data_IF_874225749898
#
_entry.id   IF_874225749898
#
_cell.length_a   1.000
_cell.length_b   1.000
_cell.length_c   1.000
_cell.angle_alpha   90.00
_cell.angle_beta   90.00
_cell.angle_gamma   90.00
#
_symmetry.space_group_name_H-M   'P 1'
#
loop_
_entity.id
_entity.type
_entity.pdbx_description
1 polymer ?
#
# COMPACT_ATOMS: atom_id res chain seq x y z
N UNK A 1 -7.15 -6.82 -12.15
CA UNK A 1 -7.24 -8.01 -12.13
C UNK A 1 -7.12 -8.55 -13.17
N UNK A 2 -6.66 -9.81 -13.42
CA UNK A 2 -6.73 -10.29 -14.68
C UNK A 2 -6.93 -12.14 -14.06
N UNK A 3 -7.43 -12.81 -14.45
CA UNK A 3 -7.73 -14.65 -14.79
C UNK A 3 -6.66 -14.92 -15.81
N UNK A 4 -5.91 -15.97 -14.91
CA UNK A 4 -4.97 -16.94 -15.96
C UNK A 4 -5.50 -18.61 -15.69
N UNK A 5 -4.52 -19.37 -16.29
CA UNK A 5 -4.60 -20.76 -16.46
C UNK A 5 -4.41 -21.30 -14.49
N UNK A 6 -3.96 -20.35 -13.71
CA UNK A 6 -3.17 -20.39 -12.66
C UNK A 6 -4.64 -19.70 -11.54
N UNK A 7 -5.60 -19.55 -11.96
CA UNK A 7 -6.88 -18.88 -10.87
C UNK A 7 -6.31 -17.35 -11.16
N UNK A 8 -7.27 -16.59 -10.13
CA UNK A 8 -7.45 -15.26 -10.29
C UNK A 8 -6.46 -14.81 -9.57
N UNK A 9 -5.52 -13.97 -10.55
CA UNK A 9 -4.56 -12.91 -9.87
C UNK A 9 -5.06 -11.59 -9.61
N UNK A 10 -4.72 -10.54 -8.35
CA UNK A 10 -4.70 -9.61 -8.35
C UNK A 10 -3.74 -8.83 -8.08
N UNK A 11 -3.74 -7.29 -8.44
CA UNK A 11 -2.61 -6.38 -7.91
C UNK A 11 -3.22 -5.48 -7.37
N UNK A 12 -3.09 -4.56 -6.44
CA UNK A 12 -3.82 -3.40 -5.98
C UNK A 12 -2.27 -2.28 -5.44
N UNK A 13 -2.42 -1.07 -5.68
CA UNK A 13 -1.09 0.06 -5.37
C UNK A 13 -2.29 1.05 -5.04
N UNK A 14 -1.29 1.30 -4.00
CA UNK A 14 -1.42 3.04 -3.39
C UNK A 14 -0.28 3.38 -3.39
N UNK A 15 -0.02 4.47 -4.14
CA UNK A 15 1.24 5.92 -3.89
C UNK A 15 0.90 6.84 -3.57
N UNK A 16 1.34 7.56 -2.80
CA UNK A 16 0.93 8.96 -2.12
C UNK A 16 1.75 9.65 -2.39
N UNK A 17 1.73 10.81 -3.09
CA UNK A 17 2.82 11.62 -3.70
C UNK A 17 2.87 12.68 -2.82
N UNK A 18 4.28 13.15 -2.06
CA UNK A 18 4.51 13.83 -1.06
C UNK A 18 3.78 15.31 -1.26
N UNK A 19 3.14 16.40 -0.82
CA UNK A 19 2.48 17.16 -1.01
C UNK A 19 3.49 18.07 -0.56
N UNK A 20 4.69 18.03 -0.01
CA UNK A 20 5.79 19.17 0.39
C UNK A 20 6.79 19.12 -0.72
N UNK A 21 7.00 18.04 -1.48
CA UNK A 21 7.62 17.86 -2.81
C UNK A 21 7.10 18.51 -3.86
N UNK A 22 7.36 19.58 -4.67
CA UNK A 22 6.93 19.87 -5.93
C UNK A 22 6.93 18.90 -6.73
N UNK A 23 5.15 18.47 -7.50
CA UNK A 23 5.13 17.39 -8.61
C UNK A 23 4.77 15.54 -7.72
N UNK A 24 4.89 15.48 -6.40
CA UNK A 24 4.33 14.30 -6.07
C UNK A 24 3.33 13.06 -7.06
N UNK A 25 2.52 13.91 -7.77
CA UNK A 25 1.73 13.43 -8.60
C UNK A 25 2.49 12.83 -9.76
N UNK A 26 3.75 13.54 -10.04
CA UNK A 26 4.58 12.81 -11.13
C UNK A 26 5.01 11.57 -10.44
N UNK A 27 5.52 11.76 -9.23
CA UNK A 27 6.62 10.61 -8.59
C UNK A 27 5.63 9.01 -8.53
N UNK A 28 4.05 9.57 -8.16
CA UNK A 28 3.29 8.10 -7.82
C UNK A 28 2.81 7.76 -9.30
N UNK A 29 2.31 8.26 -10.25
CA UNK A 29 1.82 8.12 -11.06
C UNK A 29 2.96 7.14 -11.80
N UNK A 30 4.50 7.48 -12.23
CA UNK A 30 5.70 6.84 -12.56
C UNK A 30 5.38 5.47 -11.96
N UNK A 31 5.25 5.57 -10.48
CA UNK A 31 5.49 4.13 -9.84
C UNK A 31 4.38 3.24 -10.13
N UNK A 32 2.88 4.01 -10.39
CA UNK A 32 1.32 3.09 -10.46
C UNK A 32 1.82 2.48 -11.92
N UNK A 33 2.65 3.33 -12.83
CA UNK A 33 2.30 2.98 -14.35
C UNK A 33 3.56 1.86 -14.24
N UNK A 34 4.53 1.42 -13.57
CA UNK A 34 5.88 0.76 -13.54
C UNK A 34 5.25 -0.11 -12.82
N UNK A 35 4.12 -0.80 -12.15
CA UNK A 35 3.79 -2.00 -11.34
C UNK A 35 2.89 -2.19 -12.36
N UNK A 36 1.78 -1.63 -13.34
CA UNK A 36 0.81 -1.74 -14.04
C UNK A 36 1.63 -2.64 -15.26
N UNK A 37 2.61 -2.28 -15.37
CA UNK A 37 3.34 -2.50 -16.75
C UNK A 37 4.19 -4.11 -16.46
N UNK A 38 4.44 -4.10 -14.65
CA UNK A 38 5.04 -5.38 -14.12
C UNK A 38 4.67 -6.60 -14.26
N UNK A 39 2.66 -6.06 -13.83
CA UNK A 39 1.63 -6.80 -13.82
C UNK A 39 1.75 -7.52 -14.88
N UNK A 40 1.07 -6.86 -15.91
CA UNK A 40 1.00 -7.09 -17.16
C UNK A 40 2.02 -7.83 -17.85
N UNK A 41 3.11 -7.95 -18.01
CA UNK A 41 4.45 -8.45 -18.59
C UNK A 41 4.94 -9.31 -17.79
N UNK A 42 6.32 -8.65 -16.79
CA UNK A 42 6.72 -9.67 -16.31
C UNK A 42 6.09 -10.78 -15.26
N UNK A 43 5.04 -10.28 -14.73
CA UNK A 43 4.41 -11.26 -13.51
C UNK A 43 4.01 -12.53 -13.85
N UNK A 44 3.10 -12.50 -15.44
CA UNK A 44 3.25 -13.67 -15.95
C UNK A 44 3.95 -14.71 -16.39
N UNK A 45 5.28 -13.89 -16.94
CA UNK A 45 6.18 -14.49 -16.99
C UNK A 45 6.72 -15.77 -15.59
N UNK A 46 6.85 -14.98 -14.38
CA UNK A 46 6.90 -15.29 -13.33
C UNK A 46 6.40 -16.44 -12.56
N UNK A 47 5.41 -16.43 -12.85
CA UNK A 47 3.76 -17.56 -12.89
C UNK A 47 4.44 -18.61 -13.51
N UNK A 48 4.55 -18.82 -15.06
CA UNK A 48 4.68 -18.94 -15.86
C UNK A 48 5.91 -20.48 -15.42
N UNK A 49 7.13 -19.77 -15.35
CA UNK A 49 8.42 -20.79 -14.66
C UNK A 49 7.85 -21.53 -13.56
N UNK A 50 6.73 -21.71 -12.94
CA UNK A 50 6.48 -22.17 -11.75
C UNK A 50 5.53 -23.62 -12.12
N UNK A 51 5.29 -23.80 -13.24
CA UNK A 51 4.51 -25.13 -13.33
C UNK A 51 4.94 -26.48 -12.62
N UNK A 52 5.87 -26.47 -11.75
CA UNK A 52 6.55 -27.55 -11.62
C UNK A 52 6.95 -27.09 -9.95
N UNK A 53 6.66 -26.41 -9.06
CA UNK A 53 6.89 -26.20 -7.70
C UNK A 53 5.70 -25.45 -7.31
N UNK A 54 5.72 -25.80 -5.66
CA UNK A 54 4.80 -25.35 -4.38
C UNK A 54 3.86 -23.95 -4.74
N UNK A 55 4.22 -23.15 -5.95
CA UNK A 55 4.07 -21.87 -5.82
C UNK A 55 4.49 -20.54 -6.06
N UNK A 56 4.12 -19.18 -5.95
CA UNK A 56 4.96 -18.45 -6.47
C UNK A 56 6.10 -18.29 -5.13
N UNK A 57 7.71 -18.28 -5.43
CA UNK A 57 8.68 -18.64 -4.68
C UNK A 57 9.05 -17.23 -4.28
N UNK A 58 8.63 -16.62 -2.89
CA UNK A 58 8.63 -15.14 -2.39
C UNK A 58 10.05 -14.73 -2.32
N UNK A 59 11.30 -15.35 -2.47
CA UNK A 59 12.61 -14.56 -2.83
C UNK A 59 12.59 -14.06 -4.18
N UNK A 60 12.13 -14.33 -5.28
CA UNK A 60 12.33 -14.18 -6.53
C UNK A 60 11.40 -12.81 -6.76
N UNK A 61 10.01 -13.00 -6.51
CA UNK A 61 9.08 -12.12 -6.28
C UNK A 61 9.18 -10.90 -5.85
N UNK A 62 9.98 -11.12 -4.36
CA UNK A 62 10.63 -9.83 -3.62
C UNK A 62 11.59 -9.38 -4.41
N UNK A 63 12.87 -9.85 -5.24
CA UNK A 63 13.83 -9.53 -6.15
C UNK A 63 13.47 -8.54 -7.13
N UNK A 64 12.23 -9.21 -7.71
CA UNK A 64 11.88 -8.51 -9.12
C UNK A 64 10.83 -7.19 -8.64
N UNK A 65 10.77 -7.27 -7.43
CA UNK A 65 9.64 -6.22 -7.15
C UNK A 65 10.90 -4.86 -6.14
N UNK A 66 11.71 -5.56 -5.75
CA UNK A 66 12.56 -4.57 -5.32
C UNK A 66 13.49 -3.76 -6.80
N UNK A 67 13.75 -4.52 -7.78
CA UNK A 67 14.47 -4.02 -9.07
C UNK A 67 13.61 -3.00 -9.43
N UNK A 68 12.00 -3.71 -9.94
CA UNK A 68 10.99 -2.53 -10.03
C UNK A 68 11.33 -1.18 -9.18
N UNK A 69 11.20 -1.62 -8.02
CA UNK A 69 11.19 -0.01 -7.21
C UNK A 69 12.19 0.72 -6.99
N UNK A 70 13.92 0.31 -7.22
CA UNK A 70 15.07 1.09 -7.38
C UNK A 70 15.19 1.78 -8.98
N UNK A 71 14.81 0.85 -9.80
CA UNK A 71 14.89 1.15 -10.96
C UNK A 71 13.90 2.79 -11.25
N UNK A 72 12.64 3.01 -10.43
CA UNK A 72 11.74 3.76 -10.69
C UNK A 72 12.64 4.88 -9.56
N UNK A 73 12.83 4.61 -8.33
CA UNK A 73 13.42 5.30 -7.67
C UNK A 73 14.65 5.98 -8.20
N UNK A 74 15.61 5.41 -9.14
CA UNK A 74 16.63 6.44 -9.56
C UNK A 74 15.88 6.99 -11.05
N UNK A 75 15.52 6.80 -11.66
CA UNK A 75 14.30 7.55 -12.48
C UNK A 75 13.90 8.58 -11.91
N UNK A 76 13.02 8.63 -10.77
CA UNK A 76 12.44 9.78 -10.18
C UNK A 76 13.39 10.60 -9.70
N UNK A 77 14.75 10.03 -9.05
CA UNK A 77 15.56 11.11 -8.42
C UNK A 77 16.20 11.86 -9.98
N UNK A 78 16.73 11.01 -10.95
CA UNK A 78 17.33 11.80 -11.82
C UNK A 78 16.48 12.94 -12.77
N UNK A 79 15.49 12.36 -13.21
CA UNK A 79 14.17 13.51 -13.28
C UNK A 79 14.46 14.77 -12.66
N UNK A 80 13.88 14.34 -10.89
CA UNK A 80 14.36 15.48 -9.83
C UNK A 80 15.43 16.43 -10.26
N UNK A 81 16.65 15.87 -10.29
CA UNK A 81 17.84 16.61 -10.47
C UNK A 81 17.59 17.55 -11.94
N UNK A 82 17.64 17.06 -12.96
CA UNK A 82 17.12 17.57 -14.30
C UNK A 82 16.54 18.27 -13.87
N UNK A 83 15.35 18.59 -13.51
CA UNK A 83 14.44 19.73 -13.01
C UNK A 83 14.38 20.68 -12.30
N UNK A 84 15.33 20.50 -11.58
CA UNK A 84 15.62 20.99 -9.96
C UNK A 84 14.23 20.81 -9.01
N UNK A 85 14.03 19.45 -9.34
CA UNK A 85 12.43 19.80 -8.05
C UNK A 85 12.71 18.27 -7.78
N UNK A 86 12.76 18.34 -6.03
CA UNK A 86 12.34 17.05 -5.41
C UNK A 86 11.23 16.66 -5.56
N UNK A 87 11.15 15.28 -6.01
CA UNK A 87 9.89 14.63 -6.06
C UNK A 87 9.83 13.38 -5.10
N UNK A 88 8.62 12.98 -4.80
CA UNK A 88 8.75 11.60 -3.83
C UNK A 88 7.34 11.03 -3.60
N UNK A 89 7.35 9.58 -3.74
CA UNK A 89 6.41 8.99 -3.17
C UNK A 89 6.17 7.52 -2.14
N UNK A 90 4.84 7.48 -1.64
CA UNK A 90 5.17 6.23 -0.91
C UNK A 90 4.30 5.37 -1.57
N UNK A 91 4.67 3.75 -1.26
CA UNK A 91 4.20 3.04 -2.10
C UNK A 91 3.30 1.83 -0.92
N UNK A 92 1.83 1.14 -1.00
CA UNK A 92 1.45 0.42 -0.70
C UNK A 92 1.01 -0.79 -1.53
N UNK A 93 1.64 -1.73 -1.87
CA UNK A 93 1.49 -2.99 -2.36
C UNK A 93 0.39 -4.19 -2.02
N UNK A 94 -0.29 -4.68 -2.49
CA UNK A 94 -1.10 -5.73 -2.55
C UNK A 94 -0.90 -6.87 -3.93
N UNK A 95 -0.39 -7.60 -3.73
CA UNK A 95 -0.84 -8.65 -4.82
C UNK A 95 -1.62 -10.12 -3.71
N UNK A 96 -2.64 -10.71 -4.29
CA UNK A 96 -2.83 -11.98 -4.48
C UNK A 96 -2.83 -13.06 -5.83
N UNK A 97 -2.35 -13.86 -5.11
CA UNK A 97 -2.25 -14.93 -6.29
C UNK A 97 -2.13 -16.05 -5.41
N UNK A 98 -2.53 -17.37 -6.25
CA UNK A 98 -2.86 -18.91 -5.67
C UNK A 98 -2.80 -19.30 -4.16
N UNK A 99 -3.75 -18.18 -3.71
CA UNK A 99 -4.46 -18.20 -2.44
C UNK A 99 -3.76 -17.45 -1.23
N UNK A 100 -2.31 -17.17 -1.87
CA UNK A 100 -1.69 -15.72 -1.34
C UNK A 100 -1.78 -14.82 -1.49
N UNK A 101 -1.00 -13.68 -0.15
CA UNK A 101 -1.07 -12.07 -0.60
C UNK A 101 0.07 -12.30 0.13
N UNK A 102 0.62 -11.37 -0.82
CA UNK A 102 1.92 -10.60 -0.78
C UNK A 102 2.30 -9.22 -0.69
N UNK A 103 2.46 -8.78 0.38
CA UNK A 103 2.63 -7.14 0.47
C UNK A 103 3.82 -6.31 0.31
N UNK A 104 3.91 -5.35 -0.34
CA UNK A 104 5.20 -4.39 -0.21
C UNK A 104 4.89 -2.93 0.52
N UNK A 105 5.95 -2.23 0.88
CA UNK A 105 5.64 -1.05 1.65
C UNK A 105 6.99 -0.28 1.32
N UNK A 106 6.49 0.98 1.22
CA UNK A 106 7.96 2.28 1.03
C UNK A 106 7.05 3.21 1.66
N UNK A 107 7.32 3.86 2.80
CA UNK A 107 6.43 5.16 3.74
C UNK A 107 5.34 4.89 4.52
N UNK A 108 4.74 5.55 4.36
CA UNK A 108 3.30 5.22 5.99
C UNK A 108 1.85 4.78 5.09
N UNK A 109 1.63 4.89 4.08
CA UNK A 109 0.92 4.13 3.16
C UNK A 109 0.24 2.79 3.22
N UNK A 110 -0.77 2.35 3.82
CA UNK A 110 -1.07 0.75 4.59
C UNK A 110 -1.60 0.03 3.92
N UNK A 111 -1.69 -1.21 4.21
CA UNK A 111 -2.40 -2.49 3.72
C UNK A 111 -3.05 -2.92 4.84
N UNK A 112 -4.06 -3.15 4.73
CA UNK A 112 -5.04 -3.74 6.32
C UNK A 112 -5.84 -5.19 5.80
N UNK A 113 -5.88 -6.01 6.73
CA UNK A 113 -7.05 -6.80 6.10
C UNK A 113 -7.67 -6.77 7.34
N UNK A 114 -8.95 -7.06 6.97
CA UNK A 114 -10.43 -6.79 7.92
C UNK A 114 -11.35 -8.51 7.76
N UNK A 115 -11.52 -8.93 8.50
CA UNK A 115 -11.75 -10.75 8.55
C UNK A 115 -13.11 -10.47 10.09
N UNK A 116 -13.61 -11.80 10.51
CA UNK A 116 -14.46 -11.38 11.71
C UNK A 116 -13.71 -11.33 13.02
N UNK A 117 -12.96 -11.19 12.89
CA UNK A 117 -12.36 -11.22 14.40
C UNK A 117 -11.16 -9.56 14.46
N UNK A 118 -11.76 -8.89 13.24
CA UNK A 118 -10.93 -7.55 13.25
C UNK A 118 -10.28 -6.98 12.33
N UNK A 119 -9.52 -5.66 12.74
CA UNK A 119 -8.30 -5.43 11.27
C UNK A 119 -6.96 -5.65 11.46
N UNK A 120 -6.20 -5.59 10.89
CA UNK A 120 -4.79 -6.27 10.83
C UNK A 120 -4.25 -5.30 10.14
N UNK A 121 -2.99 -4.64 10.44
CA UNK A 121 -2.01 -3.78 9.84
C UNK A 121 -1.38 -4.93 9.29
N UNK A 122 -1.29 -4.75 7.83
CA UNK A 122 -0.33 -6.12 7.32
C UNK A 122 1.00 -5.32 6.61
N UNK A 123 1.41 -3.72 6.70
CA UNK A 123 2.28 -2.91 6.50
C UNK A 123 2.62 -2.64 7.93
N UNK A 124 4.16 -2.53 7.73
CA UNK A 124 4.61 -1.27 8.70
C UNK A 124 5.16 0.32 8.27
N UNK A 125 4.69 1.04 9.31
CA UNK A 125 5.15 2.72 8.57
C UNK A 125 6.71 2.51 8.47
N UNK A 126 7.36 3.29 7.35
CA UNK A 126 8.11 4.05 8.01
C UNK A 126 8.58 5.22 7.78
N UNK A 127 8.37 5.46 9.17
CA UNK A 127 8.13 7.20 9.52
C UNK A 127 9.27 7.25 11.01
N UNK A 128 9.37 8.26 11.14
CA UNK A 128 10.07 8.90 12.80
C UNK A 128 9.32 8.45 13.82
N UNK A 129 8.31 8.30 13.78
CA UNK A 129 7.33 8.36 14.89
C UNK A 129 7.74 6.12 15.29
N UNK A 130 7.34 5.57 14.17
CA UNK A 130 7.04 4.32 14.39
C UNK A 130 8.53 4.09 14.89
N UNK A 131 9.75 4.30 14.08
CA UNK A 131 11.20 3.96 15.00
C UNK A 131 11.32 4.45 16.38
N UNK A 132 10.87 5.61 16.56
CA UNK A 132 10.57 5.91 17.91
C UNK A 132 9.96 4.80 19.34
N UNK A 133 9.13 3.91 18.50
CA UNK A 133 7.81 3.37 19.15
C UNK A 133 8.54 1.23 18.81
N UNK A 134 9.28 1.47 17.92
CA UNK A 134 9.64 0.22 17.84
C UNK A 134 11.34 0.75 18.97
N UNK A 135 11.65 1.35 19.28
CA UNK A 135 13.00 1.40 20.24
C UNK A 135 12.53 1.70 21.41
N UNK A 136 11.11 1.68 21.89
CA UNK A 136 10.38 1.77 23.35
C UNK A 136 10.99 3.49 23.69
N UNK A 137 11.12 4.21 22.70
CA UNK A 137 11.05 5.39 23.02
C UNK A 137 9.84 6.60 23.05
N UNK A 138 9.26 5.78 22.48
CA UNK A 138 7.49 6.51 22.54
C UNK A 138 6.18 5.30 22.35
N UNK A 139 5.08 5.86 22.71
CA UNK A 139 3.84 4.77 22.84
C UNK A 139 3.22 5.27 21.84
N UNK A 140 2.68 4.08 21.33
CA UNK A 140 1.32 4.95 19.90
C UNK A 140 0.61 5.65 20.16
N UNK A 141 0.16 6.36 21.31
CA UNK A 141 -0.82 7.51 22.11
C UNK A 141 0.17 8.68 21.60
N UNK A 142 1.68 8.55 22.12
CA UNK A 142 2.26 9.72 22.29
C UNK A 142 2.38 9.79 20.47
N UNK A 143 2.83 9.02 19.90
CA UNK A 143 2.91 9.31 18.13
C UNK A 143 1.81 9.86 17.47
N UNK A 144 0.94 9.42 17.76
CA UNK A 144 -0.48 10.05 17.34
C UNK A 144 -0.16 11.28 17.08
N UNK A 145 -0.05 12.27 18.27
CA UNK A 145 -0.05 13.64 18.04
C UNK A 145 0.77 14.28 18.15
N UNK A 146 2.57 13.66 17.94
CA UNK A 146 3.95 14.20 17.63
C UNK A 146 3.84 14.37 16.33
N UNK A 147 4.54 16.06 16.68
CA UNK A 147 4.79 16.79 15.65
C UNK A 147 5.41 16.53 14.28
N UNK A 148 6.16 15.28 14.84
CA UNK A 148 7.15 14.66 13.27
C UNK A 148 6.43 13.33 12.81
N UNK A 149 5.33 13.25 13.36
CA UNK A 149 4.23 12.14 12.93
C UNK A 149 4.29 11.69 11.25
N UNK A 150 4.31 12.82 10.43
CA UNK A 150 4.48 12.62 9.31
C UNK A 150 5.32 12.58 8.80
N UNK A 151 7.12 12.69 9.19
CA UNK A 151 8.04 12.63 8.54
C UNK A 151 8.74 10.77 8.60
N UNK A 152 8.52 10.88 7.31
CA UNK A 152 9.24 9.74 6.47
C UNK A 152 10.45 9.09 6.41
N UNK A 153 11.19 8.24 6.72
CA UNK A 153 12.47 7.74 6.79
C UNK A 153 12.63 7.06 5.17
N UNK A 154 11.92 7.19 4.70
CA UNK A 154 11.94 6.91 3.15
C UNK A 154 10.79 6.86 2.23
N UNK A 155 11.15 7.03 0.84
CA UNK A 155 9.73 7.40 0.05
C UNK A 155 10.77 7.12 -1.13
N UNK A 156 10.13 6.63 -2.11
CA UNK A 156 10.46 6.37 -3.35
C UNK A 156 10.71 7.90 -4.49
N UNK A 157 11.82 8.27 -5.12
CA UNK A 157 12.28 9.18 -5.66
C UNK A 157 12.93 9.87 -5.21
N UNK A 158 13.17 9.95 -3.65
CA UNK A 158 13.66 11.21 -2.76
C UNK A 158 14.76 10.69 -1.78
N UNK A 159 14.40 9.43 -1.63
CA UNK A 159 15.35 8.65 -0.26
C UNK A 159 16.99 8.09 -1.79
N UNK A 160 18.00 8.39 -0.85
CA UNK A 160 19.28 7.39 -1.64
C UNK A 160 19.09 6.04 -1.49
N UNK A 161 18.57 5.77 -0.43
CA UNK A 161 18.44 3.94 -0.31
C UNK A 161 17.19 3.84 -0.03
N UNK A 162 16.57 2.51 -0.16
CA UNK A 162 15.00 2.20 -0.14
C UNK A 162 15.02 0.99 -0.30
N UNK A 163 15.17 0.32 1.17
CA UNK A 163 14.67 -0.93 1.86
C UNK A 163 13.01 -1.42 1.83
N UNK A 164 12.57 -1.61 0.85
CA UNK A 164 10.95 -2.28 1.00
C UNK A 164 11.00 -2.94 1.74
N UNK A 165 9.51 -3.25 2.47
CA UNK A 165 9.49 -4.37 3.67
C UNK A 165 8.04 -4.99 2.84
N UNK A 166 8.27 -6.40 2.85
CA UNK A 166 7.87 -7.40 2.55
C UNK A 166 6.69 -8.43 3.64
N UNK A 167 5.92 -8.43 3.65
CA UNK A 167 5.01 -9.79 4.22
C UNK A 167 4.23 -10.54 3.29
N UNK A 168 4.02 -11.67 3.80
CA UNK A 168 3.07 -12.59 3.26
C UNK A 168 2.14 -13.50 4.18
N UNK A 169 0.98 -14.34 3.43
CA UNK A 169 0.28 -14.77 4.66
C UNK A 169 -0.75 -15.48 3.71
N UNK A 170 -1.58 -16.16 3.59
CA UNK A 170 -2.70 -17.04 3.29
C UNK A 170 -3.85 -15.84 3.23
N UNK A 171 -4.95 -16.19 2.23
CA UNK A 171 -5.89 -15.23 2.45
C UNK A 171 -7.69 -16.23 2.51
N UNK A 172 -8.85 -15.69 3.17
CA UNK A 172 -9.63 -16.68 2.75
C UNK A 172 -10.85 -16.01 2.22
N UNK A 173 -12.05 -16.48 2.03
CA UNK A 173 -12.89 -16.44 1.02
C UNK A 173 -13.77 -15.57 2.19
N UNK A 174 -14.25 -14.53 2.22
CA UNK A 174 -15.00 -13.21 2.83
C UNK A 174 -14.16 -12.38 2.98
N UNK A 175 -12.82 -12.20 3.54
CA UNK A 175 -12.05 -11.14 3.62
C UNK A 175 -11.94 -10.34 3.09
N UNK A 176 -11.95 -9.26 3.72
CA UNK A 176 -11.75 -7.51 3.06
C UNK A 176 -10.03 -7.72 3.26
N UNK A 177 -9.81 -6.19 2.16
CA UNK A 177 -8.72 -5.47 2.06
C UNK A 177 -9.04 -4.33 1.84
N UNK A 178 -8.23 -3.33 2.29
CA UNK A 178 -7.98 -2.15 2.32
C UNK A 178 -6.22 -1.71 2.57
N UNK A 179 -6.41 -0.63 1.04
CA UNK A 179 -5.08 -0.27 0.80
C UNK A 179 -5.29 1.64 1.27
N UNK A 180 -4.91 2.09 2.20
CA UNK A 180 -5.18 3.34 1.92
C UNK A 180 -3.88 4.20 2.22
N UNK A 181 -3.76 5.76 1.71
CA UNK A 181 -3.28 7.01 2.20
C UNK A 181 -3.41 7.49 3.41
N UNK A 182 -2.10 8.35 3.93
CA UNK A 182 -2.55 8.96 5.39
C UNK A 182 -3.76 9.75 5.76
N UNK A 183 -3.55 10.65 4.57
CA UNK A 183 -5.28 11.24 4.54
C UNK A 183 -6.53 10.38 4.84
N UNK A 184 -5.90 8.83 4.19
CA UNK A 184 -7.82 8.15 4.56
C UNK A 184 -7.75 8.48 6.05
N UNK A 185 -7.34 7.96 6.91
CA UNK A 185 -6.87 7.20 7.87
C UNK A 185 -6.31 8.30 9.10
N UNK A 186 -6.24 9.82 8.89
CA UNK A 186 -5.80 10.51 9.86
C UNK A 186 -6.77 10.74 11.07
N UNK A 187 -8.01 10.72 10.91
CA UNK A 187 -9.12 10.87 11.71
C UNK A 187 -10.14 10.22 12.02
N UNK A 188 -9.76 8.81 11.29
CA UNK A 188 -11.05 7.86 11.54
C UNK A 188 -10.32 6.66 12.33
N UNK A 189 -10.78 6.13 13.28
CA UNK A 189 -10.31 4.88 14.32
C UNK A 189 -9.91 3.70 13.49
N UNK A 190 -9.52 3.11 13.77
CA UNK A 190 -9.42 1.47 13.47
C UNK A 190 -10.57 0.70 13.77
N UNK A 191 -11.07 1.04 15.31
CA UNK A 191 -13.12 0.46 15.42
C UNK A 191 -13.56 1.25 14.53
N UNK A 192 -13.35 2.19 14.15
CA UNK A 192 -14.43 2.95 13.16
C UNK A 192 -14.39 2.23 11.73
N UNK A 193 -13.07 2.07 11.51
CA UNK A 193 -13.41 1.16 9.81
C UNK A 193 -13.84 -0.32 10.10
N UNK A 194 -13.41 -0.86 11.22
CA UNK A 194 -14.06 -2.28 11.36
C UNK A 194 -15.43 -2.22 11.33
N UNK A 195 -15.87 -1.32 12.12
CA UNK A 195 -17.53 -1.47 12.15
C UNK A 195 -18.21 -1.02 10.72
N UNK A 196 -17.76 -0.39 10.23
CA UNK A 196 -18.01 0.06 8.75
C UNK A 196 -17.86 -0.98 7.59
N UNK A 197 -16.45 -1.35 7.53
CA UNK A 197 -16.04 -2.43 6.41
C UNK A 197 -15.82 -3.98 7.31
N UNK A 198 -17.01 -4.05 8.21
CA UNK A 198 -16.76 -5.90 8.41
C UNK A 198 -17.32 -6.37 7.77
N UNK A 199 -16.74 -7.55 7.13
CA UNK A 199 -17.08 -8.51 6.30
C UNK A 199 -18.68 -9.01 5.62
N UNK A 200 -19.15 -8.84 7.07
CA UNK A 200 -20.57 -9.06 6.47
C UNK A 200 -21.38 -7.75 6.21
N UNK A 201 -20.90 -6.81 6.19
CA UNK A 201 -21.21 -5.60 5.63
C UNK A 201 -20.74 -5.59 4.19
N UNK A 202 -20.14 -6.17 3.51
CA UNK A 202 -19.01 -5.79 2.30
C UNK A 202 -19.77 -6.97 1.11
N UNK A 203 -21.04 -7.25 1.15
CA UNK A 203 -21.50 -8.80 0.60
C UNK A 203 -21.17 -8.46 -1.22
N UNK A 204 -21.46 -7.20 -1.30
CA UNK A 204 -21.40 -6.92 -2.54
C UNK A 204 -20.61 -5.50 -3.07
N UNK A 205 -20.24 -5.43 -4.33
CA UNK A 205 -19.08 -4.31 -4.70
C UNK A 205 -19.56 -2.96 -4.75
N UNK A 206 -21.39 -2.70 -4.74
CA UNK A 206 -21.93 -1.74 -4.18
C UNK A 206 -21.44 -1.30 -2.50
N UNK A 207 -21.62 -1.92 -1.64
CA UNK A 207 -21.69 -2.07 -0.61
C UNK A 207 -19.99 -1.26 -0.29
N UNK A 208 -18.58 -2.13 -0.87
CA UNK A 208 -17.84 -1.71 -0.98
C UNK A 208 -17.42 -0.09 -1.37
N UNK A 209 -17.81 0.45 -2.37
CA UNK A 209 -18.01 1.65 -2.70
C UNK A 209 -18.69 2.99 -2.18
N UNK A 210 -19.89 1.93 -1.43
CA UNK A 210 -20.51 3.21 -0.41
C UNK A 210 -19.86 3.06 0.76
N UNK A 211 -18.94 2.49 1.17
CA UNK A 211 -18.61 2.28 2.00
C UNK A 211 -17.48 3.33 2.31
N UNK A 212 -16.63 3.11 0.89
CA UNK A 212 -15.27 3.72 0.38
C UNK A 212 -15.31 5.54 0.28
N UNK A 213 -17.01 5.90 0.05
CA UNK A 213 -17.21 7.15 0.06
C UNK A 213 -17.69 7.58 1.31
N UNK A 214 -18.29 6.62 2.20
CA UNK A 214 -18.86 7.14 3.21
C UNK A 214 -17.81 7.74 3.90
N UNK A 215 -16.84 6.74 3.83
CA UNK A 215 -15.77 7.05 4.88
C UNK A 215 -14.61 8.69 4.20
N UNK A 216 -14.75 8.71 2.83
CA UNK A 216 -14.00 9.86 2.29
C UNK A 216 -14.99 11.04 3.20
N UNK A 217 -16.17 11.40 2.46
CA UNK A 217 -17.43 12.34 3.40
C UNK A 217 -16.93 12.39 4.73
N UNK A 218 -16.93 11.24 5.43
CA UNK A 218 -16.28 11.62 6.37
C UNK A 218 -15.30 12.20 7.17
N UNK A 219 -14.22 12.18 6.69
CA UNK A 219 -12.76 12.68 6.43
C UNK A 219 -12.88 14.28 6.20
N UNK A 220 -13.40 14.37 5.34
CA UNK A 220 -14.32 16.16 4.96
C UNK A 220 -14.52 16.52 6.18
N UNK A 221 -15.28 16.04 6.25
CA UNK A 221 -16.40 16.56 7.93
C UNK A 221 -15.61 16.36 9.03
N UNK A 222 -14.68 15.65 9.08
CA UNK A 222 -13.54 15.86 10.24
C UNK A 222 -12.21 16.81 9.76
N UNK A 223 -12.52 17.39 8.70
CA UNK A 223 -11.13 18.61 8.28
C UNK A 223 -10.03 18.23 8.17
N UNK A 224 -10.00 16.79 7.26
CA UNK A 224 -8.77 16.37 6.53
C UNK A 224 -8.40 17.00 5.70
N UNK A 225 -7.18 17.51 5.58
CA UNK A 225 -6.53 18.15 4.69
C UNK A 225 -5.57 17.55 3.70
N UNK A 226 -5.34 16.55 3.99
CA UNK A 226 -4.24 15.74 2.75
C UNK A 226 -5.41 15.04 1.67
N UNK A 227 -4.89 14.88 0.73
CA UNK A 227 -5.19 13.73 -0.02
C UNK A 227 -5.78 12.70 0.63
N UNK A 228 -7.04 12.38 -0.06
CA UNK A 228 -7.69 11.24 0.46
C UNK A 228 -7.71 9.87 -0.63
N UNK A 229 -6.87 8.67 -0.42
CA UNK A 229 -7.26 7.58 -1.86
C UNK A 229 -7.45 6.68 -0.63
N UNK A 230 -8.47 5.38 -0.95
CA UNK A 230 -8.70 4.32 -1.24
C UNK A 230 -8.86 3.29 -1.71
N UNK A 231 -8.30 1.85 -1.41
CA UNK A 231 -8.79 0.87 -2.63
C UNK A 231 -9.08 -0.14 -1.64
N UNK A 232 -10.29 -0.42 -1.57
CA UNK A 232 -11.15 -1.91 -1.17
C UNK A 232 -11.30 -3.09 -2.31
N UNK A 233 -10.95 -4.58 -1.41
CA UNK A 233 -11.29 -5.21 -2.43
C UNK A 233 -12.32 -6.54 -1.00
N UNK A 234 -12.69 -7.28 -1.65
CA UNK A 234 -13.18 -8.40 -0.77
C UNK A 234 -12.77 -9.65 -1.99
N UNK A 235 -12.46 -10.82 -1.05
CA UNK A 235 -12.30 -12.05 -1.66
C UNK A 235 -13.66 -12.82 -1.47
N UNK A 236 -14.01 -13.72 -2.70
CA UNK A 236 -14.95 -14.35 -3.17
C UNK A 236 -14.85 -15.59 -3.06
#
# INVERSE_FOLDING_TARGET
EASTDYGDVMLAVVCDGMGGLAKGEVASAALIKAFSMWFEVQFPELLYRRRTADGINRMELENEINKLILDVNQRIADHGKISHIAMGTTAAVLLMAEGKYYTMNVGDSRVYKIDGQGMTQLTKDQTFVQKEIDAGRMTPDEARVHPQRNVLLQCVGASEVIIPEFTQGEYKSGEVYMLCSDGFRHVITEEEFYKLMNPEKMETERALKDAAVYCTELNKSRQEKDNISVVLLKVC
#
